data_IF_322936437731
#
_entry.id   IF_322936437731
#
_cell.length_a   1.000
_cell.length_b   1.000
_cell.length_c   1.000
_cell.angle_alpha   90.00
_cell.angle_beta   90.00
_cell.angle_gamma   90.00
#
_symmetry.space_group_name_H-M   'P 1'
#
loop_
_entity.id
_entity.type
_entity.pdbx_description
1 polymer ?
#
# COMPACT_ATOMS: atom_id res chain seq x y z
N UNK A 1 8.87 -17.61 8.22
CA UNK A 1 8.46 -16.18 7.69
C UNK A 1 6.81 -15.56 7.92
N UNK A 2 6.35 -15.95 6.56
CA UNK A 2 4.73 -15.29 6.36
C UNK A 2 4.09 -15.59 7.34
N UNK A 3 3.98 -16.80 8.31
CA UNK A 3 2.93 -17.04 9.59
C UNK A 3 3.33 -16.32 10.85
N UNK A 4 4.83 -15.92 10.77
CA UNK A 4 5.25 -14.70 12.19
C UNK A 4 5.22 -13.71 11.42
N UNK A 5 4.59 -13.31 10.32
CA UNK A 5 4.49 -11.70 10.31
C UNK A 5 3.32 -11.04 10.22
N UNK A 6 2.36 -12.51 9.63
CA UNK A 6 1.01 -12.47 9.25
C UNK A 6 0.19 -12.47 11.00
N UNK A 7 0.93 -13.43 11.72
CA UNK A 7 0.47 -13.48 13.10
C UNK A 7 0.92 -11.92 13.94
N UNK A 8 2.29 -11.12 13.34
CA UNK A 8 2.42 -9.80 14.39
C UNK A 8 1.74 -8.79 13.66
N UNK A 9 0.87 -9.18 12.27
CA UNK A 9 -0.30 -8.02 11.74
C UNK A 9 -1.05 -8.43 12.90
N UNK A 10 -1.66 -9.56 12.91
CA UNK A 10 -3.15 -9.93 13.80
C UNK A 10 -2.89 -9.24 15.18
N UNK A 11 -1.67 -9.25 15.63
CA UNK A 11 -1.20 -9.04 17.34
C UNK A 11 -1.22 -8.18 17.33
N UNK A 12 -0.01 -7.20 16.47
CA UNK A 12 0.39 -5.57 16.91
C UNK A 12 0.55 -5.27 15.03
N UNK A 13 -0.19 -4.56 14.64
CA UNK A 13 -0.48 -3.98 12.91
C UNK A 13 0.35 -2.84 13.54
N UNK A 14 2.03 -3.06 12.95
CA UNK A 14 2.32 -1.84 12.63
C UNK A 14 3.16 -1.70 11.37
N UNK A 15 2.98 -0.46 10.63
CA UNK A 15 4.08 0.40 9.68
C UNK A 15 5.28 -0.77 9.17
N UNK A 16 5.95 -0.66 10.29
CA UNK A 16 7.05 -1.52 9.97
C UNK A 16 6.96 -3.08 9.22
N UNK A 17 6.22 -3.60 10.30
CA UNK A 17 6.11 -4.77 9.65
C UNK A 17 5.14 -5.22 8.59
N UNK A 18 4.09 -4.40 8.68
CA UNK A 18 3.63 -4.54 6.88
C UNK A 18 4.71 -3.92 5.62
N UNK A 19 5.39 -3.21 6.00
CA UNK A 19 6.11 -2.69 5.16
C UNK A 19 7.23 -3.85 4.79
N UNK A 20 7.65 -4.64 5.94
CA UNK A 20 8.73 -5.55 6.00
C UNK A 20 7.94 -7.00 5.05
N UNK A 21 7.06 -7.33 5.51
CA UNK A 21 5.91 -8.58 4.97
C UNK A 21 5.91 -8.30 3.16
N UNK A 22 5.46 -6.84 2.76
CA UNK A 22 4.99 -6.38 1.38
C UNK A 22 6.63 -7.02 0.73
N UNK A 23 7.77 -6.22 1.49
CA UNK A 23 9.29 -6.09 0.61
C UNK A 23 9.13 -7.82 0.49
N UNK A 24 9.19 -8.96 1.54
CA UNK A 24 9.85 -10.28 1.33
C UNK A 24 8.45 -10.57 0.17
N UNK A 25 7.16 -10.35 0.10
CA UNK A 25 6.58 -10.86 -0.91
C UNK A 25 6.90 -10.92 -2.44
N UNK A 26 7.21 -9.23 -2.42
CA UNK A 26 7.67 -8.55 -4.29
C UNK A 26 8.74 -9.08 -4.54
N UNK A 27 9.85 -9.55 -3.23
CA UNK A 27 11.09 -10.17 -3.62
C UNK A 27 10.53 -11.68 -4.25
N UNK A 28 9.83 -12.34 -4.00
CA UNK A 28 9.16 -13.47 -4.47
C UNK A 28 7.70 -13.62 -5.09
N UNK A 29 8.09 -12.09 -5.83
CA UNK A 29 6.98 -12.00 -7.02
C UNK A 29 5.96 -12.42 -6.81
N UNK A 30 5.70 -12.41 -5.35
CA UNK A 30 3.60 -12.60 -5.07
C UNK A 30 2.98 -11.61 -5.00
N UNK A 31 2.90 -10.97 -6.43
CA UNK A 31 2.02 -9.49 -6.49
C UNK A 31 0.56 -9.44 -5.81
N UNK A 32 -0.25 -10.70 -5.63
CA UNK A 32 -1.21 -10.72 -5.35
C UNK A 32 -1.34 -11.12 -3.97
N UNK A 33 -0.38 -11.46 -3.20
CA UNK A 33 0.09 -10.94 -1.45
C UNK A 33 0.00 -9.75 -1.42
N UNK A 34 1.01 -8.80 -1.80
CA UNK A 34 1.49 -7.60 -2.25
C UNK A 34 0.11 -6.94 -2.36
N UNK A 35 -0.92 -7.01 -2.78
CA UNK A 35 -2.24 -6.29 -3.29
C UNK A 35 -2.87 -6.50 -1.77
N UNK A 36 -3.14 -7.90 -1.02
CA UNK A 36 -4.07 -8.00 0.19
C UNK A 36 -3.16 -7.40 1.49
N UNK A 37 -2.10 -7.09 1.25
CA UNK A 37 -1.23 -6.70 2.43
C UNK A 37 -1.49 -5.33 2.69
N UNK A 38 -1.28 -4.21 0.89
CA UNK A 38 -1.25 -3.49 1.08
C UNK A 38 -3.12 -2.77 1.34
N UNK A 39 -4.32 -3.80 1.19
CA UNK A 39 -5.45 -3.50 1.10
C UNK A 39 -5.50 -3.10 2.96
N UNK A 40 -5.20 -4.64 3.74
CA UNK A 40 -5.29 -4.66 4.96
C UNK A 40 -4.40 -2.86 5.56
N UNK A 41 -3.63 -3.29 5.26
CA UNK A 41 -2.54 -1.88 5.76
C UNK A 41 -3.31 -0.79 5.96
N UNK A 42 -3.67 -0.20 4.27
CA UNK A 42 -4.87 0.76 4.57
C UNK A 42 -6.24 0.61 4.70
N UNK A 43 -6.84 -0.59 5.45
CA UNK A 43 -8.00 -0.81 6.07
C UNK A 43 -7.42 -0.36 7.61
N UNK A 44 -5.99 -0.61 8.22
CA UNK A 44 -5.67 -0.12 9.51
C UNK A 44 -5.66 1.40 9.25
N UNK A 45 -4.74 1.78 8.54
CA UNK A 45 -4.36 3.35 8.72
C UNK A 45 -4.64 3.86 6.81
N UNK A 46 -5.80 4.30 6.70
CA UNK A 46 -6.57 4.90 5.38
C UNK A 46 -5.51 6.42 5.23
N UNK A 47 -5.55 7.17 6.49
CA UNK A 47 -4.87 8.32 5.79
C UNK A 47 -3.04 8.36 5.90
N UNK A 48 -2.58 7.24 6.12
CA UNK A 48 -0.88 6.67 5.50
C UNK A 48 -1.31 7.42 4.00
N UNK A 49 -0.76 8.39 3.83
CA UNK A 49 -0.47 8.84 2.52
C UNK A 49 0.71 7.76 1.92
N UNK A 50 1.71 7.76 2.26
CA UNK A 50 3.56 6.96 2.05
C UNK A 50 2.65 5.59 1.76
N UNK A 51 1.52 5.06 2.31
CA UNK A 51 1.34 3.63 2.07
C UNK A 51 0.41 3.77 0.54
N UNK A 52 -0.62 4.63 0.39
CA UNK A 52 -1.57 4.91 -0.93
C UNK A 52 -0.80 4.63 -2.12
N UNK A 53 0.59 5.62 -1.90
CA UNK A 53 1.61 6.12 -2.79
C UNK A 53 2.90 4.78 -3.17
N UNK A 54 2.95 3.88 -1.97
CA UNK A 54 3.62 2.82 -2.52
C UNK A 54 2.66 1.81 -2.94
N UNK A 55 1.72 2.21 -2.85
CA UNK A 55 0.83 0.54 -3.39
C UNK A 55 0.69 0.75 -4.97
N UNK A 56 0.53 2.38 -4.75
CA UNK A 56 0.08 2.94 -6.58
C UNK A 56 1.48 2.63 -7.03
N UNK A 57 2.53 2.73 -7.05
CA UNK A 57 3.32 2.86 -7.26
C UNK A 57 4.26 1.19 -7.64
N UNK A 58 3.63 0.23 -7.02
CA UNK A 58 3.82 -1.16 -7.31
C UNK A 58 3.00 -1.10 -8.40
N UNK A 59 1.76 -1.23 -9.11
CA UNK A 59 0.90 -1.28 -10.13
C UNK A 59 1.31 -0.78 -10.89
N UNK A 60 1.74 0.79 -11.12
CA UNK A 60 2.66 0.94 -12.10
C UNK A 60 4.16 0.21 -12.48
N UNK A 61 4.87 0.00 -11.57
CA UNK A 61 5.96 -0.75 -11.70
C UNK A 61 5.07 -2.32 -12.76
N UNK A 62 4.00 -2.37 -12.57
CA UNK A 62 3.07 -3.92 -12.64
C UNK A 62 2.69 -3.59 -14.37
N UNK A 63 2.95 -2.39 -14.75
CA UNK A 63 2.21 -1.64 -16.18
C UNK A 63 1.11 -1.87 -16.00
N UNK A 64 0.12 -1.54 -14.65
CA UNK A 64 -1.29 -2.20 -14.50
C UNK A 64 -1.88 -0.88 -14.20
N UNK A 65 -1.62 0.45 -15.08
CA UNK A 65 -2.05 2.14 -14.58
C UNK A 65 -3.35 2.27 -14.33
N UNK A 66 -4.49 1.51 -14.95
CA UNK A 66 -5.79 1.78 -14.53
C UNK A 66 -6.05 1.10 -13.02
N UNK A 67 -5.65 0.49 -12.62
CA UNK A 67 -5.12 0.21 -11.12
C UNK A 67 -4.67 1.33 -10.41
N UNK A 68 -3.23 1.52 -10.42
CA UNK A 68 -2.44 2.77 -9.92
C UNK A 68 -3.67 3.65 -9.67
N UNK A 69 -4.11 3.94 -10.93
CA UNK A 69 -5.41 5.17 -11.03
C UNK A 69 -6.64 5.02 -10.22
N UNK A 70 -6.88 3.87 -10.35
CA UNK A 70 -7.72 3.15 -9.07
C UNK A 70 -7.99 3.64 -7.46
N UNK A 71 -6.69 3.14 -7.47
CA UNK A 71 -5.68 3.55 -6.18
C UNK A 71 -5.66 5.27 -5.59
N UNK A 72 -5.33 5.64 -6.39
CA UNK A 72 -5.17 7.31 -6.29
C UNK A 72 -6.24 7.92 -5.88
N UNK A 73 -7.15 7.65 -6.77
CA UNK A 73 -8.67 7.87 -6.71
C UNK A 73 -9.47 7.78 -5.47
N UNK A 74 -8.98 6.15 -4.61
CA UNK A 74 -9.50 5.72 -3.82
C UNK A 74 -8.89 6.65 -2.40
N UNK A 75 -7.90 6.82 -2.49
CA UNK A 75 -7.05 7.55 -1.55
C UNK A 75 -7.63 8.62 -1.69
N UNK A 76 -7.81 9.77 -2.55
CA UNK A 76 -8.52 11.50 -2.44
C UNK A 76 -9.65 11.10 -1.95
N UNK A 77 -10.65 10.17 -2.43
CA UNK A 77 -12.02 10.10 -1.88
C UNK A 77 -11.84 10.00 0.10
N UNK A 78 -10.75 9.32 0.37
CA UNK A 78 -11.10 9.38 1.99
C UNK A 78 -10.72 10.84 2.83
N UNK A 79 -11.32 10.94 3.73
CA UNK A 79 -11.96 11.99 4.65
C UNK A 79 -11.05 12.48 5.12
N UNK A 80 -9.98 11.81 5.57
CA UNK A 80 -8.62 12.68 6.28
C UNK A 80 -7.44 11.95 5.57
N UNK A 81 -6.41 12.54 5.66
CA UNK A 81 -5.17 12.25 4.66
C UNK A 81 -4.18 13.10 5.58
N UNK A 82 -3.01 12.28 6.01
CA UNK A 82 -1.58 13.19 6.64
C UNK A 82 -1.06 13.92 6.01
N UNK A 83 -0.46 13.75 4.67
CA UNK A 83 0.42 14.71 4.02
C UNK A 83 -0.32 14.47 2.49
N UNK A 84 -1.49 15.58 2.28
CA UNK A 84 -2.04 15.05 0.52
C UNK A 84 -1.06 15.36 -0.95
N UNK A 85 -0.36 16.53 0.22
CA UNK A 85 0.34 17.02 -1.25
C UNK A 85 1.19 15.88 -1.60
N UNK A 86 1.70 15.40 -0.66
CA UNK A 86 2.82 14.20 -1.49
C UNK A 86 2.40 12.64 -2.21
N UNK A 87 0.15 12.63 -2.06
CA UNK A 87 -0.32 11.63 -3.03
C UNK A 87 -0.97 12.44 -4.11
N UNK A 88 -1.01 14.36 -3.90
CA UNK A 88 -1.10 14.68 -5.41
C UNK A 88 -0.33 14.85 -6.37
N UNK A 89 1.14 14.91 -5.86
CA UNK A 89 2.18 14.82 -6.48
C UNK A 89 3.02 13.54 -7.31
N UNK A 90 2.55 12.41 -6.61
CA UNK A 90 2.90 11.14 -6.74
C UNK A 90 1.44 10.55 -8.15
N UNK A 91 0.53 11.81 -7.79
CA UNK A 91 -0.75 11.69 -9.00
C UNK A 91 -0.56 12.17 -10.12
N UNK A 92 0.48 13.23 -10.12
CA UNK A 92 0.35 13.93 -11.38
C UNK A 92 2.20 13.31 -12.01
N UNK A 93 2.53 13.09 -11.43
CA UNK A 93 4.59 12.42 -11.60
C UNK A 93 4.50 10.68 -12.44
N UNK A 94 3.05 10.38 -11.87
CA UNK A 94 2.72 8.77 -12.79
C UNK A 94 1.91 8.82 -13.92
#
# INVERSE_FOLDING_TARGET
>A
ARRILGNAIGKAPREKIFNKYIEMELQLRNVDRCRKLYERYLEWSPENCYAWCKYAEMETCLTETERARAIFELAISQPALDMPELLWKAYIDF
#
